data_IF_684191179950
#
_entry.id   IF_684191179950
#
_cell.length_a   1.000
_cell.length_b   1.000
_cell.length_c   1.000
_cell.angle_alpha   90.00
_cell.angle_beta   90.00
_cell.angle_gamma   90.00
#
_symmetry.space_group_name_H-M   'P 1'
#
loop_
_entity.id
_entity.type
_entity.pdbx_description
1 polymer ?
#
# COMPACT_ATOMS: atom_id res chain seq x y z
N UNK A 1 23.38 -2.80 -16.93
CA UNK A 1 23.61 -3.20 -15.69
C UNK A 1 21.90 -3.61 -15.24
N UNK A 2 21.72 -4.65 -14.45
CA UNK A 2 20.15 -4.72 -14.96
C UNK A 2 19.49 -4.22 -13.63
N UNK A 3 18.30 -4.55 -13.12
CA UNK A 3 17.52 -3.78 -11.97
C UNK A 3 17.42 -4.55 -10.91
N UNK A 4 18.61 -5.11 -10.90
CA UNK A 4 18.69 -6.24 -9.29
C UNK A 4 20.17 -6.53 -9.13
N UNK A 5 20.74 -5.57 -9.98
CA UNK A 5 22.05 -5.69 -9.47
C UNK A 5 22.41 -4.79 -8.58
N UNK A 6 23.77 -5.22 -7.21
CA UNK A 6 23.95 -5.08 -5.84
C UNK A 6 22.65 -4.81 -5.32
N UNK A 7 21.34 -5.54 -5.22
CA UNK A 7 20.34 -5.85 -4.91
C UNK A 7 20.16 -7.24 -4.41
N UNK A 8 20.51 -8.14 -5.09
CA UNK A 8 20.59 -9.80 -4.92
C UNK A 8 21.87 -10.56 -3.87
N UNK A 9 21.56 -11.30 -3.13
CA UNK A 9 22.55 -12.23 -2.36
C UNK A 9 22.01 -13.66 -2.90
N UNK A 10 22.53 -14.49 -3.05
CA UNK A 10 22.65 -16.14 -2.83
C UNK A 10 22.88 -16.38 -1.45
N UNK A 11 22.60 -17.20 -0.55
CA UNK A 11 22.88 -18.02 0.49
C UNK A 11 22.96 -19.20 -0.16
N UNK A 12 24.46 -20.16 -0.26
CA UNK A 12 25.20 -20.95 -0.53
C UNK A 12 25.25 -22.12 0.64
N UNK A 13 25.25 -21.91 1.91
CA UNK A 13 25.46 -22.48 3.13
C UNK A 13 24.63 -23.97 3.19
N UNK A 14 23.15 -23.55 2.50
CA UNK A 14 22.38 -24.64 2.44
C UNK A 14 22.23 -25.56 1.37
N UNK A 15 23.79 -25.62 0.71
CA UNK A 15 23.06 -26.09 -0.90
C UNK A 15 23.52 -27.60 -0.93
N UNK A 16 24.66 -27.69 0.14
CA UNK A 16 25.00 -29.30 0.51
C UNK A 16 23.99 -30.19 0.93
N UNK A 17 22.90 -29.30 1.53
CA UNK A 17 21.75 -29.69 2.07
C UNK A 17 20.43 -29.70 1.02
N UNK A 18 20.56 -29.58 -0.12
CA UNK A 18 19.91 -28.83 -1.12
C UNK A 18 18.73 -27.74 -1.00
N UNK A 19 19.74 -26.93 -0.27
CA UNK A 19 18.45 -25.86 0.03
C UNK A 19 19.07 -24.26 -0.75
N UNK A 20 18.90 -23.24 -0.82
CA UNK A 20 19.41 -21.90 -2.02
C UNK A 20 18.25 -20.86 -1.44
N UNK A 21 18.62 -20.46 -0.75
CA UNK A 21 18.21 -19.26 -0.30
C UNK A 21 18.46 -17.79 -1.79
N UNK A 22 17.44 -17.16 -2.33
CA UNK A 22 18.07 -15.61 -2.79
C UNK A 22 17.37 -14.44 -1.83
N UNK A 23 18.41 -13.54 -1.77
CA UNK A 23 17.63 -12.73 -0.95
C UNK A 23 17.46 -11.34 -2.02
N UNK A 24 16.51 -10.76 -2.28
CA UNK A 24 16.35 -9.79 -2.67
C UNK A 24 15.89 -7.99 -1.76
N UNK A 25 17.23 -7.53 -1.89
CA UNK A 25 17.19 -6.16 -0.69
C UNK A 25 17.06 -4.80 -1.52
N UNK A 26 16.31 -4.20 -0.07
CA UNK A 26 15.91 -2.53 -0.91
C UNK A 26 14.65 -2.46 -1.85
N UNK A 27 13.71 -4.01 -1.58
CA UNK A 27 12.79 -4.19 -2.35
C UNK A 27 11.51 -3.20 -2.57
N UNK A 28 11.19 -3.30 -3.84
CA UNK A 28 10.49 -2.16 -4.98
C UNK A 28 9.35 -2.24 -4.92
N UNK A 29 8.23 -1.57 -5.31
CA UNK A 29 7.00 -1.91 -6.11
C UNK A 29 6.63 -2.11 -7.50
N UNK A 30 8.17 -2.18 -8.27
CA UNK A 30 8.38 -2.32 -9.68
C UNK A 30 8.91 -3.77 -9.66
N UNK A 31 8.72 -4.43 -8.57
CA UNK A 31 9.49 -5.91 -8.19
C UNK A 31 8.16 -6.81 -7.91
N UNK A 32 7.31 -6.05 -8.12
CA UNK A 32 5.97 -7.18 -7.80
C UNK A 32 6.12 -7.87 -9.05
N UNK A 33 5.94 -9.65 -8.97
CA UNK A 33 5.23 -10.25 -9.50
C UNK A 33 5.87 -11.92 -9.38
N UNK A 34 5.56 -12.37 -11.06
CA UNK A 34 6.31 -13.74 -10.81
C UNK A 34 7.58 -13.68 -10.71
N UNK A 35 8.40 -14.50 -9.77
CA UNK A 35 9.84 -15.22 -9.90
C UNK A 35 9.26 -16.82 -10.26
N UNK A 36 10.56 -16.93 -10.96
CA UNK A 36 10.94 -18.42 -11.44
C UNK A 36 11.82 -18.91 -10.76
N UNK A 37 12.25 -19.83 -10.41
CA UNK A 37 13.23 -20.68 -9.82
C UNK A 37 14.05 -22.06 -10.37
N UNK A 38 14.50 -22.28 -11.14
CA UNK A 38 15.34 -23.06 -12.37
C UNK A 38 16.35 -23.66 -11.46
N UNK A 39 16.03 -25.22 -11.27
CA UNK A 39 17.07 -26.07 -10.87
C UNK A 39 17.32 -27.11 -12.36
N UNK A 40 18.49 -26.99 -12.32
CA UNK A 40 19.48 -27.85 -13.45
C UNK A 40 20.14 -29.14 -13.08
N UNK A 41 20.55 -30.65 -13.28
CA UNK A 41 21.28 -31.26 -12.78
C UNK A 41 21.30 -31.87 -14.19
N UNK A 42 22.35 -31.77 -15.00
CA UNK A 42 22.83 -32.39 -16.33
C UNK A 42 21.81 -32.02 -17.40
N UNK A 43 21.00 -33.23 -17.84
CA UNK A 43 19.59 -32.70 -18.82
C UNK A 43 18.42 -32.79 -17.78
N UNK A 44 18.66 -32.88 -16.58
CA UNK A 44 17.53 -32.78 -15.30
C UNK A 44 16.93 -31.58 -15.42
N UNK A 45 15.63 -30.93 -15.19
CA UNK A 45 15.52 -29.74 -14.73
C UNK A 45 13.96 -29.63 -14.06
N UNK A 46 14.15 -28.92 -12.91
CA UNK A 46 12.91 -28.28 -11.92
C UNK A 46 12.77 -27.08 -12.38
N UNK A 47 11.26 -26.62 -11.84
CA UNK A 47 11.17 -25.10 -11.55
C UNK A 47 10.06 -25.25 -10.60
N UNK A 48 9.87 -24.04 -9.92
CA UNK A 48 9.17 -23.44 -8.56
C UNK A 48 8.83 -21.97 -9.30
N UNK A 49 7.79 -21.57 -9.26
CA UNK A 49 7.08 -20.19 -9.45
C UNK A 49 6.88 -19.93 -7.70
N UNK A 50 7.41 -18.30 -7.84
CA UNK A 50 7.01 -17.84 -6.23
C UNK A 50 6.31 -16.04 -7.44
N UNK A 51 5.34 -16.19 -6.23
CA UNK A 51 4.60 -14.65 -6.14
C UNK A 51 5.09 -13.69 -5.59
N UNK A 52 5.40 -12.32 -5.79
CA UNK A 52 6.18 -11.60 -5.15
C UNK A 52 5.28 -9.99 -4.95
N UNK A 53 4.27 -10.14 -4.33
CA UNK A 53 3.24 -8.96 -3.77
C UNK A 53 3.83 -8.24 -2.75
N UNK A 54 4.36 -6.91 -3.14
CA UNK A 54 4.93 -5.85 -2.42
C UNK A 54 4.22 -5.24 -2.07
N UNK A 55 3.52 -4.40 -0.68
CA UNK A 55 2.50 -4.28 -0.18
C UNK A 55 3.22 -2.46 0.06
N UNK A 56 2.62 -1.89 -1.49
CA UNK A 56 2.98 -0.16 -1.43
C UNK A 56 2.19 0.20 -0.09
N UNK A 57 3.45 1.31 0.53
CA UNK A 57 2.46 2.25 1.98
C UNK A 57 1.98 3.70 1.00
N UNK A 58 0.84 3.14 0.84
CA UNK A 58 -0.31 4.04 0.48
C UNK A 58 0.17 5.68 1.26
N UNK A 59 0.48 6.04 2.40
CA UNK A 59 0.68 6.92 2.86
C UNK A 59 1.61 7.36 3.81
N UNK A 60 2.93 6.21 3.02
CA UNK A 60 4.56 6.67 3.36
C UNK A 60 4.74 8.23 3.56
N UNK A 61 4.21 9.05 2.63
CA UNK A 61 4.43 11.01 1.71
C UNK A 61 2.91 11.42 1.73
N UNK A 62 2.46 11.39 2.68
CA UNK A 62 1.27 12.34 2.50
C UNK A 62 1.96 13.86 1.45
N UNK A 63 1.15 13.80 0.11
CA UNK A 63 1.50 15.14 -0.38
C UNK A 63 1.03 16.15 0.27
N UNK A 64 1.51 17.45 0.37
CA UNK A 64 0.83 18.74 1.20
C UNK A 64 -0.99 18.97 0.50
N UNK A 65 -0.82 18.87 -0.45
CA UNK A 65 -2.49 18.61 -0.97
C UNK A 65 -3.37 17.91 -0.55
N UNK A 66 -2.88 17.12 -0.19
CA UNK A 66 -3.85 15.52 0.77
C UNK A 66 -4.61 16.20 1.52
N UNK A 67 -3.46 16.38 2.85
CA UNK A 67 -3.60 16.70 4.07
C UNK A 67 -4.67 18.07 3.48
N UNK A 68 -4.47 19.27 3.05
CA UNK A 68 -5.16 20.21 2.77
C UNK A 68 -6.40 19.53 2.72
N UNK A 69 -6.98 18.70 1.97
CA UNK A 69 -7.95 18.46 1.30
C UNK A 69 -9.03 17.79 1.99
N UNK A 70 -8.13 16.84 3.36
CA UNK A 70 -8.82 16.09 4.40
C UNK A 70 -9.31 17.10 5.10
N UNK A 71 -8.67 18.38 5.44
CA UNK A 71 -8.80 19.14 6.55
C UNK A 71 -10.31 20.15 6.07
N UNK A 72 -10.06 20.75 4.66
CA UNK A 72 -11.01 21.23 4.02
C UNK A 72 -12.55 20.22 3.67
N UNK A 73 -12.22 18.95 3.55
CA UNK A 73 -13.50 18.44 4.04
C UNK A 73 -13.94 18.06 5.25
N UNK A 74 -13.39 17.66 6.30
CA UNK A 74 -14.05 17.64 7.31
C UNK A 74 -14.74 18.90 7.78
N UNK A 75 -13.97 20.40 7.93
CA UNK A 75 -14.51 21.84 8.06
C UNK A 75 -15.63 21.76 7.33
N UNK A 76 -15.99 21.79 5.97
CA UNK A 76 -17.27 21.64 5.27
C UNK A 76 -18.22 20.88 5.76
N UNK A 77 -17.83 20.24 6.26
CA UNK A 77 -18.99 18.97 6.53
C UNK A 77 -19.64 19.51 7.99
N UNK A 78 -18.88 19.57 8.90
CA UNK A 78 -18.60 20.27 9.87
C UNK A 78 -19.72 21.46 10.14
N UNK A 79 -19.31 22.36 9.09
CA UNK A 79 -20.32 23.60 8.98
C UNK A 79 -21.74 23.48 8.36
N UNK A 80 -21.94 22.25 7.27
CA UNK A 80 -23.34 22.01 6.46
C UNK A 80 -24.44 21.51 7.73
N UNK A 81 -23.33 20.53 8.89
CA UNK A 81 -24.45 20.02 9.79
C UNK A 81 -25.02 21.01 10.75
N UNK A 82 -23.90 21.93 11.24
CA UNK A 82 -23.80 23.22 12.05
C UNK A 82 -24.85 24.07 11.72
N UNK A 83 -24.82 24.40 10.70
CA UNK A 83 -25.84 25.35 9.87
C UNK A 83 -27.33 24.54 9.43
N UNK A 84 -27.08 23.44 9.38
CA UNK A 84 -28.60 22.71 9.24
C UNK A 84 -29.57 22.58 10.56
N UNK A 85 -28.71 22.22 11.18
CA UNK A 85 -29.18 22.25 12.81
C UNK A 85 -29.51 23.88 13.01
N UNK A 86 -28.45 24.89 13.00
CA UNK A 86 -29.18 25.84 13.63
C UNK A 86 -30.82 26.25 12.74
N UNK A 87 -30.64 26.36 11.32
CA UNK A 87 -31.81 26.25 10.90
C UNK A 87 -32.81 25.70 11.62
N UNK A 88 -33.12 24.48 11.55
CA UNK A 88 -33.76 23.40 12.11
C UNK A 88 -34.31 24.16 13.94
N UNK A 89 -33.12 24.46 14.34
CA UNK A 89 -33.53 25.32 15.39
C UNK A 89 -34.72 26.65 15.21
N UNK A 90 -33.96 27.63 14.43
CA UNK A 90 -35.12 28.67 14.44
C UNK A 90 -36.25 28.05 13.41
N UNK A 91 -36.20 27.08 12.80
CA UNK A 91 -38.04 26.73 12.56
C UNK A 91 -38.49 26.33 13.60
N UNK A 92 -38.33 25.96 14.23
CA UNK A 92 -38.78 25.06 15.28
C UNK A 92 -39.29 26.37 16.29
N UNK A 93 -38.27 27.14 16.82
CA UNK A 93 -38.61 28.34 17.53
C UNK A 93 -39.89 29.04 16.98
N UNK A 94 -39.97 29.49 15.75
CA UNK A 94 -40.83 30.13 14.96
C UNK A 94 -42.55 29.39 14.78
N UNK A 95 -42.26 27.83 14.82
CA UNK A 95 -43.51 27.20 15.03
C UNK A 95 -44.05 27.38 16.53
N UNK A 96 -42.90 27.27 17.58
CA UNK A 96 -43.27 27.17 18.82
C UNK A 96 -44.09 28.40 19.07
N UNK A 97 -43.84 29.54 18.10
CA UNK A 97 -44.04 31.41 18.86
C UNK A 97 -45.44 31.54 17.44
N UNK A 98 -46.09 30.69 17.19
CA UNK A 98 -47.15 30.74 16.08
C UNK A 98 -48.11 29.90 16.73
N UNK A 99 -48.28 28.86 17.53
CA UNK A 99 -48.98 28.25 17.78
C UNK A 99 -49.35 28.90 19.33
#
# INVERSE_FOLDING_TARGET
LGDYAGRTELDKEGLSSGSLDLRLLKVRPSDDGEYVCTVQEGSSYGEATVDLEVAGAFFHDPHPWMVALGVVLTLSVGFVVLSSLLLWKRRKKKLEEMG
#
